data_IF_755769735933
#
_entry.id   IF_755769735933
#
_cell.length_a   1.000
_cell.length_b   1.000
_cell.length_c   1.000
_cell.angle_alpha   90.00
_cell.angle_beta   90.00
_cell.angle_gamma   90.00
#
_symmetry.space_group_name_H-M   'P 1'
#
loop_
_entity.id
_entity.type
_entity.pdbx_description
1 polymer ?
#
# COMPACT_ATOMS: atom_id res chain seq x y z
N UNK A 1 1.10 32.93 -9.91
CA UNK A 1 0.75 31.84 -9.51
C UNK A 1 0.17 30.57 -10.09
N UNK A 2 1.66 29.94 -9.51
CA UNK A 2 1.57 28.18 -10.13
C UNK A 2 0.24 27.49 -9.94
N UNK A 3 -1.10 27.53 -10.49
CA UNK A 3 -1.95 26.56 -10.87
C UNK A 3 -1.67 25.19 -10.73
N UNK A 4 -1.26 24.59 -9.34
CA UNK A 4 -0.83 22.93 -9.18
C UNK A 4 -1.92 22.63 -9.05
N UNK A 5 -2.50 22.05 -10.12
CA UNK A 5 -4.01 21.03 -10.39
C UNK A 5 -2.81 19.94 -9.95
N UNK A 6 -3.87 19.42 -8.45
CA UNK A 6 -3.94 18.42 -7.90
C UNK A 6 -3.45 17.18 -8.86
N UNK A 7 -2.32 16.36 -9.71
CA UNK A 7 -1.66 15.74 -10.63
C UNK A 7 -2.78 14.37 -9.94
N UNK A 8 -3.65 14.03 -10.48
CA UNK A 8 -4.41 12.85 -9.57
C UNK A 8 -3.29 12.19 -9.77
N UNK A 9 -3.18 11.31 -8.84
CA UNK A 9 -2.17 9.89 -8.81
C UNK A 9 -2.90 8.93 -9.16
N UNK A 10 -2.66 7.79 -10.07
CA UNK A 10 -3.21 6.40 -10.48
C UNK A 10 -2.81 5.46 -9.42
N UNK A 11 -4.05 4.86 -8.43
CA UNK A 11 -3.69 4.22 -7.52
C UNK A 11 -3.20 2.53 -8.14
N UNK A 12 -1.62 2.18 -7.26
CA UNK A 12 -1.41 1.01 -7.96
C UNK A 12 -2.62 -0.07 -7.40
N UNK A 13 -3.28 -0.04 -6.73
CA UNK A 13 -4.26 -1.17 -6.33
C UNK A 13 -5.19 -1.40 -7.43
N UNK A 14 -5.70 -0.43 -8.02
CA UNK A 14 -6.90 -0.53 -8.51
C UNK A 14 -6.93 0.55 -10.15
N UNK A 15 -5.83 0.56 -10.06
CA UNK A 15 -5.60 1.77 -11.59
C UNK A 15 -6.86 3.29 -11.71
N UNK A 16 -7.31 3.45 -10.69
CA UNK A 16 -8.16 4.62 -10.08
C UNK A 16 -7.32 5.83 -9.73
N UNK A 17 -7.69 6.87 -10.52
CA UNK A 17 -7.01 7.97 -9.96
C UNK A 17 -7.68 8.90 -8.64
N UNK A 18 -7.15 9.09 -8.05
CA UNK A 18 -6.83 9.55 -6.81
C UNK A 18 -6.11 10.54 -6.36
N UNK A 19 -6.35 11.58 -5.34
CA UNK A 19 -5.67 12.95 -4.56
C UNK A 19 -4.71 11.95 -4.23
N UNK A 20 -3.41 12.85 -4.63
CA UNK A 20 -1.71 12.20 -4.13
C UNK A 20 -1.91 12.53 -2.87
N UNK A 21 -2.67 13.33 -1.61
CA UNK A 21 -2.48 13.47 -0.35
C UNK A 21 -3.42 12.75 0.00
N UNK A 22 -3.82 11.76 -0.83
CA UNK A 22 -4.33 10.36 0.20
C UNK A 22 -3.45 9.41 -0.15
N UNK A 23 -2.60 9.34 -0.89
CA UNK A 23 -1.66 8.00 -0.86
C UNK A 23 -1.12 8.04 0.50
N UNK A 24 -1.08 6.76 1.12
CA UNK A 24 -0.61 6.46 1.96
C UNK A 24 0.49 5.07 2.04
N UNK A 25 2.06 5.42 2.57
CA UNK A 25 3.07 4.30 2.37
C UNK A 25 3.02 3.45 4.16
N UNK A 26 2.73 2.31 3.98
CA UNK A 26 2.74 1.62 4.91
C UNK A 26 4.08 0.31 5.00
N UNK A 27 4.71 0.48 6.03
CA UNK A 27 5.45 -0.78 6.30
C UNK A 27 4.94 -2.30 6.60
N UNK A 28 4.54 -2.76 5.58
CA UNK A 28 4.05 -3.88 6.08
C UNK A 28 5.69 -5.09 6.72
N UNK A 29 5.00 -5.92 7.61
CA UNK A 29 5.75 -7.13 7.89
C UNK A 29 5.13 -8.25 7.84
N UNK A 30 6.13 -9.55 6.52
CA UNK A 30 5.36 -10.92 6.82
C UNK A 30 6.29 -11.67 7.36
N UNK A 31 6.26 -12.69 8.36
CA UNK A 31 7.14 -14.12 8.40
C UNK A 31 6.89 -14.91 7.43
N UNK A 32 8.55 -15.00 6.28
CA UNK A 32 8.66 -15.78 5.86
C UNK A 32 9.68 -17.38 6.61
N UNK A 33 9.27 -18.47 6.27
CA UNK A 33 10.25 -19.48 6.43
C UNK A 33 10.78 -19.41 4.98
N UNK A 34 12.32 -19.15 5.67
CA UNK A 34 13.50 -19.32 3.89
C UNK A 34 14.28 -20.85 4.45
N UNK A 35 13.91 -20.99 3.06
CA UNK A 35 14.26 -22.67 3.30
C UNK A 35 15.76 -22.74 2.43
N UNK A 36 16.13 -21.47 2.41
CA UNK A 36 17.66 -21.37 1.80
C UNK A 36 18.43 -21.50 3.21
N UNK A 37 17.98 -20.47 4.14
CA UNK A 37 18.81 -20.26 5.64
C UNK A 37 18.26 -21.07 6.96
N UNK A 38 17.15 -21.90 6.22
CA UNK A 38 16.86 -22.52 7.35
C UNK A 38 15.64 -22.27 8.19
N UNK A 39 15.73 -20.63 8.29
CA UNK A 39 15.09 -19.79 9.87
C UNK A 39 13.84 -18.95 9.34
N UNK A 40 13.27 -19.04 10.17
CA UNK A 40 11.90 -17.91 10.28
C UNK A 40 12.73 -16.14 10.12
N UNK A 41 12.31 -15.82 9.15
CA UNK A 41 13.02 -13.95 8.93
C UNK A 41 11.20 -13.04 8.23
N UNK A 42 12.06 -12.53 8.79
CA UNK A 42 10.69 -11.16 9.02
C UNK A 42 11.20 -10.05 8.12
N UNK A 43 9.90 -10.04 6.85
CA UNK A 43 10.42 -9.65 5.35
C UNK A 43 9.52 -8.19 5.94
N UNK A 44 10.20 -7.17 6.00
CA UNK A 44 9.61 -5.54 5.73
C UNK A 44 9.47 -5.27 4.20
N UNK A 45 8.42 -5.18 3.84
CA UNK A 45 7.95 -4.63 2.58
C UNK A 45 7.25 -2.76 2.72
N UNK A 46 7.23 -2.04 1.90
CA UNK A 46 6.30 -1.04 1.98
C UNK A 46 5.50 -1.34 0.71
N UNK A 47 4.10 -1.01 1.36
CA UNK A 47 3.48 -0.75 0.12
C UNK A 47 2.47 0.86 0.18
N UNK A 48 2.41 1.00 -0.80
CA UNK A 48 1.79 2.27 -1.05
C UNK A 48 0.17 2.20 -1.50
N UNK A 49 -1.17 2.51 -0.64
CA UNK A 49 -1.84 2.53 -1.02
C UNK A 49 -2.57 3.79 -1.04
N UNK A 50 -4.10 3.85 -1.54
CA UNK A 50 -5.45 5.21 -1.43
C UNK A 50 -6.12 4.73 -0.28
N UNK A 51 -6.18 5.96 0.62
CA UNK A 51 -6.99 5.72 1.84
C UNK A 51 -8.87 5.78 1.30
N UNK A 52 -8.66 6.85 0.59
CA UNK A 52 -10.34 6.87 0.36
C UNK A 52 -10.77 6.55 -1.04
N UNK A 53 -9.72 5.42 -1.68
CA UNK A 53 -10.45 4.85 -2.52
C UNK A 53 -11.27 4.05 -2.70
N UNK A 54 -12.07 3.65 -3.17
CA UNK A 54 -13.34 2.41 -2.72
C UNK A 54 -12.34 0.95 -2.86
N UNK A 55 -11.24 0.89 -3.67
CA UNK A 55 -10.36 0.23 -3.28
C UNK A 55 -9.73 -0.21 -1.80
N UNK A 56 -9.43 1.14 -1.04
CA UNK A 56 -8.88 0.71 0.30
C UNK A 56 -9.51 -0.29 1.29
N UNK A 57 -11.03 -0.79 1.07
CA UNK A 57 -11.73 -1.27 2.14
C UNK A 57 -11.02 -3.29 1.69
N UNK A 58 -10.81 -3.54 0.33
CA UNK A 58 -9.92 -4.26 0.26
C UNK A 58 -8.89 -5.01 1.27
N UNK A 59 -8.37 -3.75 1.34
CA UNK A 59 -6.83 -4.58 1.64
C UNK A 59 -6.95 -4.12 3.16
N UNK A 60 -7.71 -3.36 4.06
CA UNK A 60 -8.07 -3.38 5.89
C UNK A 60 -8.51 -4.76 6.22
N UNK A 61 -9.65 -5.55 5.57
CA UNK A 61 -10.08 -7.00 6.15
C UNK A 61 -9.45 -7.75 6.36
N UNK A 62 -7.79 -8.20 5.59
CA UNK A 62 -7.05 -9.59 5.13
C UNK A 62 -6.28 -9.20 6.55
N UNK A 63 -6.04 -8.34 7.60
CA UNK A 63 -4.98 -8.02 8.55
C UNK A 63 -5.66 -8.09 10.11
N UNK A 64 -7.19 -8.42 9.75
CA UNK A 64 -7.48 -8.57 11.46
C UNK A 64 -8.12 -9.95 11.85
N UNK A 65 -8.05 -11.05 11.03
CA UNK A 65 -8.24 -12.31 11.54
C UNK A 65 -7.69 -12.52 12.98
#
# INVERSE_FOLDING_TARGET
MENAKPDRVQCPQCKNWSDPAQMTVTKISRRAYSRHTGKRETQYQLLTFCKNSPCATRYQQGALG
#
